data_IF_708646949217
#
_entry.id   IF_708646949217
#
_cell.length_a   1.000
_cell.length_b   1.000
_cell.length_c   1.000
_cell.angle_alpha   90.00
_cell.angle_beta   90.00
_cell.angle_gamma   90.00
#
_symmetry.space_group_name_H-M   'P 1'
#
loop_
_entity.id
_entity.type
_entity.pdbx_description
1 polymer ?
#
# COMPACT_ATOMS: atom_id res chain seq x y z
N UNK A 1 -1.77 4.12 19.97
CA UNK A 1 -2.56 4.24 18.80
C UNK A 1 -3.56 3.66 18.92
N UNK A 2 -4.96 3.62 18.58
CA UNK A 2 -6.21 2.93 18.65
C UNK A 2 -6.57 2.61 17.60
N UNK A 3 -6.02 1.19 16.98
CA UNK A 3 -6.04 0.50 16.18
C UNK A 3 -7.66 -0.46 15.68
N UNK A 4 -8.04 -0.24 14.34
CA UNK A 4 -9.56 -0.99 14.28
C UNK A 4 -9.10 -2.25 14.37
N UNK A 5 -10.28 -3.26 14.44
CA UNK A 5 -10.19 -4.11 14.44
C UNK A 5 -10.41 -5.29 13.23
N UNK A 6 -10.02 -6.09 13.20
CA UNK A 6 -9.20 -6.74 11.72
C UNK A 6 -9.91 -7.02 10.67
N UNK A 7 -11.29 -7.31 10.97
CA UNK A 7 -12.20 -7.50 10.00
C UNK A 7 -12.60 -5.97 9.67
N UNK A 8 -13.20 -5.30 10.39
CA UNK A 8 -13.14 -4.10 10.27
C UNK A 8 -11.90 -3.35 8.68
N UNK A 9 -10.79 -3.92 9.16
CA UNK A 9 -9.41 -3.36 8.13
C UNK A 9 -9.51 -4.27 6.89
N UNK A 10 -9.69 -5.12 7.20
CA UNK A 10 -9.87 -5.95 6.15
C UNK A 10 -11.41 -5.93 5.07
N UNK A 11 -12.48 -5.28 6.08
CA UNK A 11 -14.00 -4.86 4.66
C UNK A 11 -13.52 -3.42 4.67
N UNK A 12 -12.52 -2.69 5.01
CA UNK A 12 -12.51 -1.55 4.49
C UNK A 12 -10.95 -1.04 3.47
N UNK A 13 -10.28 -2.50 3.45
CA UNK A 13 -9.29 -2.96 2.01
C UNK A 13 -10.00 -3.46 1.13
N UNK A 14 -9.85 -2.31 -0.09
CA UNK A 14 -10.40 -3.53 -1.52
C UNK A 14 -9.32 -3.85 -1.80
N UNK A 15 -8.17 -4.10 -1.66
CA UNK A 15 -6.75 -5.03 -1.86
C UNK A 15 -6.30 -5.33 -0.45
N UNK A 16 -5.73 -6.59 -0.78
CA UNK A 16 -4.98 -7.46 0.42
C UNK A 16 -3.71 -7.95 0.18
N UNK A 17 -2.40 -7.86 0.20
CA UNK A 17 -1.42 -8.63 -0.71
C UNK A 17 -0.54 -8.67 0.58
N UNK A 18 0.70 -9.96 0.07
CA UNK A 18 1.92 -10.10 0.77
C UNK A 18 3.14 -9.11 -0.09
N UNK A 19 4.29 -8.56 0.42
CA UNK A 19 4.94 -8.37 -0.13
C UNK A 19 5.51 -8.07 0.01
N UNK A 20 7.26 -8.27 -0.63
CA UNK A 20 8.83 -7.62 0.10
C UNK A 20 8.66 -6.15 -0.73
N UNK A 21 9.39 -5.25 0.04
CA UNK A 21 9.93 -3.92 -0.27
C UNK A 21 11.18 -4.16 -0.94
N UNK A 22 10.94 -3.65 -2.16
CA UNK A 22 12.26 -3.45 -2.82
C UNK A 22 13.62 -2.28 -3.09
N UNK A 23 12.08 -0.88 -2.87
CA UNK A 23 12.51 0.09 -2.96
C UNK A 23 12.01 1.29 -2.23
N UNK A 24 12.49 2.36 -1.89
CA UNK A 24 11.74 3.84 -0.90
C UNK A 24 11.78 4.98 -2.04
N UNK A 25 11.18 5.53 -2.38
CA UNK A 25 10.91 6.84 -3.18
C UNK A 25 10.72 7.86 -2.50
N UNK A 26 10.73 9.28 -3.28
CA UNK A 26 10.78 10.24 -2.44
C UNK A 26 9.41 10.51 -1.53
N UNK A 27 9.47 11.73 -0.81
CA UNK A 27 8.22 11.88 -0.03
C UNK A 27 7.39 12.83 -0.68
N UNK A 28 6.13 12.45 -0.66
CA UNK A 28 5.04 13.35 -1.15
C UNK A 28 4.89 14.66 -0.33
N UNK A 29 5.43 16.15 -0.76
CA UNK A 29 5.29 17.03 0.32
C UNK A 29 4.37 17.55 1.06
N UNK A 30 3.26 16.92 0.11
CA UNK A 30 1.89 18.03 0.73
C UNK A 30 1.19 17.23 2.22
N UNK A 31 1.28 15.23 1.60
CA UNK A 31 1.16 14.75 2.46
C UNK A 31 1.79 14.59 3.67
N UNK A 32 2.87 14.61 3.57
CA UNK A 32 4.52 13.98 4.44
C UNK A 32 4.53 12.54 4.49
N UNK A 33 3.86 12.02 2.94
CA UNK A 33 4.31 10.35 3.17
C UNK A 33 4.80 10.07 2.29
N UNK A 34 5.37 8.78 2.12
CA UNK A 34 6.11 8.47 0.98
C UNK A 34 6.01 6.76 0.71
N UNK A 35 6.36 6.91 -0.71
CA UNK A 35 5.77 5.45 -1.67
C UNK A 35 7.05 4.72 -1.65
N UNK A 36 6.83 3.20 -2.18
CA UNK A 36 7.54 2.13 -2.28
C UNK A 36 7.39 1.36 -3.68
N UNK A 37 8.28 1.13 -3.61
CA UNK A 37 7.90 -0.30 -5.09
C UNK A 37 7.58 -1.89 -3.99
N UNK A 38 7.07 -2.43 -4.15
CA UNK A 38 6.74 -3.65 -3.36
C UNK A 38 6.84 -5.09 -4.57
N UNK A 39 7.56 -5.42 -4.70
CA UNK A 39 7.48 -6.91 -4.83
C UNK A 39 5.87 -8.35 -4.30
N UNK A 40 4.81 -7.99 -5.22
CA UNK A 40 4.19 -9.12 -4.29
C UNK A 40 4.42 -10.37 -4.63
N UNK A 41 3.93 -11.27 -3.52
CA UNK A 41 4.15 -12.31 -3.69
C UNK A 41 2.60 -13.32 -4.27
N UNK A 42 1.37 -12.91 -3.01
CA UNK A 42 0.35 -13.12 -3.35
C UNK A 42 -0.68 -11.99 -2.43
N UNK A 43 -2.00 -12.21 -3.55
CA UNK A 43 -2.83 -11.37 -3.84
C UNK A 43 -3.84 -12.47 -2.21
N UNK A 44 -4.21 -11.87 -1.05
CA UNK A 44 -5.10 -12.30 -0.33
C UNK A 44 -6.66 -12.03 -0.68
N UNK A 45 -6.87 -10.88 -1.11
CA UNK A 45 -8.22 -9.98 -1.45
C UNK A 45 -7.62 -8.96 -2.96
N UNK A 46 -8.61 -9.08 -3.64
CA UNK A 46 -8.77 -7.58 -5.18
C UNK A 46 -7.90 -7.28 -6.06
N UNK A 47 -7.16 -8.96 -5.93
CA UNK A 47 -6.59 -9.11 -7.35
C UNK A 47 -6.96 -8.31 -8.64
N UNK A 48 -8.13 -8.86 -8.51
CA UNK A 48 -8.83 -8.08 -10.05
C UNK A 48 -8.83 -6.68 -10.06
N UNK A 49 -8.89 -5.94 -8.82
CA UNK A 49 -8.74 -4.21 -8.87
C UNK A 49 -7.15 -4.11 -9.32
N UNK A 50 -6.32 -5.00 -8.92
CA UNK A 50 -5.20 -4.26 -9.74
C UNK A 50 -4.90 -4.59 -11.00
N UNK A 51 -5.55 -5.85 -11.46
CA UNK A 51 -4.63 -5.94 -12.81
C UNK A 51 -5.99 -4.66 -14.07
N UNK A 52 -6.87 -4.10 -12.94
CA UNK A 52 -7.58 -3.18 -14.49
C UNK A 52 -7.47 -1.61 -13.85
N UNK A 53 -6.63 -1.66 -13.19
CA UNK A 53 -6.23 -0.60 -12.81
C UNK A 53 -4.61 -0.07 -12.81
N UNK A 54 -3.90 -0.51 -11.99
CA UNK A 54 -2.95 -0.70 -11.87
C UNK A 54 -1.91 -1.22 -12.86
N UNK A 55 -1.00 -0.74 -13.38
CA UNK A 55 -0.13 -1.01 -14.38
C UNK A 55 1.13 -1.53 -13.30
N UNK A 56 1.30 -2.74 -14.16
CA UNK A 56 2.10 -3.53 -13.13
C UNK A 56 3.72 -3.50 -13.51
N UNK A 57 4.66 -3.31 -12.95
CA UNK A 57 6.26 -3.08 -13.54
C UNK A 57 6.72 -5.02 -12.80
N UNK A 58 7.15 -5.50 -14.38
CA UNK A 58 7.96 -6.82 -14.41
C UNK A 58 6.97 -7.55 -14.06
N UNK A 59 5.01 -7.35 -14.07
CA UNK A 59 4.27 -8.22 -14.20
C UNK A 59 3.89 -8.68 -12.57
N UNK A 60 4.99 -8.10 -11.38
CA UNK A 60 4.44 -8.44 -9.97
C UNK A 60 5.30 -8.12 -9.16
N UNK A 61 5.41 -7.02 -9.67
CA UNK A 61 5.82 -5.11 -8.87
C UNK A 61 4.61 -3.99 -9.01
N UNK A 62 4.34 -3.68 -7.60
CA UNK A 62 3.18 -2.15 -7.38
C UNK A 62 4.07 -1.49 -6.95
N UNK A 63 3.40 -0.29 -6.69
CA UNK A 63 3.68 1.54 -6.35
C UNK A 63 2.60 1.41 -4.94
N UNK A 64 2.96 1.03 -3.63
CA UNK A 64 2.25 1.67 -2.73
C UNK A 64 2.74 2.98 -1.79
N UNK A 65 2.04 3.64 -1.60
CA UNK A 65 2.15 5.04 -1.10
C UNK A 65 1.07 5.26 -0.17
N UNK A 66 1.32 5.90 0.78
CA UNK A 66 0.97 6.14 2.04
C UNK A 66 1.81 6.35 3.38
N UNK A 67 2.62 5.39 2.81
CA UNK A 67 4.20 5.21 4.52
C UNK A 67 4.12 6.63 5.16
N UNK A 68 4.30 6.38 6.32
CA UNK A 68 4.50 7.86 7.33
C UNK A 68 3.22 8.79 7.35
N UNK A 69 1.69 8.02 7.30
CA UNK A 69 0.75 8.88 7.49
C UNK A 69 0.29 8.73 9.23
N UNK A 70 0.52 9.62 10.06
CA UNK A 70 0.45 9.64 11.48
C UNK A 70 -1.25 9.24 11.82
N UNK A 71 -2.03 9.04 10.75
CA UNK A 71 -3.22 8.17 11.50
C UNK A 71 -3.34 7.16 11.31
N UNK A 72 -1.97 6.10 11.30
CA UNK A 72 -1.85 4.56 10.76
C UNK A 72 -0.89 4.42 11.77
N UNK A 73 -1.10 3.44 12.31
CA UNK A 73 0.30 3.02 13.74
C UNK A 73 1.16 2.58 13.54
N UNK A 74 1.06 1.21 12.87
CA UNK A 74 2.53 0.62 11.83
C UNK A 74 2.65 1.36 10.27
N UNK A 75 3.27 2.26 10.23
CA UNK A 75 3.05 3.04 8.89
C UNK A 75 4.44 2.58 8.41
N UNK A 76 5.58 2.18 8.99
CA UNK A 76 6.74 2.90 8.63
C UNK A 76 7.31 1.25 8.04
N UNK A 77 8.47 0.87 7.08
CA UNK A 77 9.21 0.04 6.22
C UNK A 77 10.53 0.63 5.93
N UNK A 78 11.38 -0.29 6.08
CA UNK A 78 12.40 -0.50 5.18
C UNK A 78 12.99 -1.42 4.27
N UNK A 79 13.56 -0.87 3.12
CA UNK A 79 13.77 -2.15 2.13
C UNK A 79 14.15 -3.42 2.55
N UNK A 80 13.39 -4.58 2.13
CA UNK A 80 13.88 -5.75 2.67
C UNK A 80 12.90 -6.65 3.45
N UNK A 81 11.72 -5.23 3.98
CA UNK A 81 10.96 -5.11 4.91
C UNK A 81 9.73 -6.18 3.91
N UNK A 82 9.42 -7.35 4.64
CA UNK A 82 7.87 -7.76 4.35
C UNK A 82 7.19 -7.99 5.30
N UNK A 83 5.85 -7.61 4.49
CA UNK A 83 4.12 -7.21 5.56
C UNK A 83 3.48 -7.42 4.32
N UNK A 84 1.76 -7.62 5.29
CA UNK A 84 0.82 -8.04 4.96
C UNK A 84 0.39 -6.69 4.39
N UNK A 85 -0.07 -5.90 3.40
CA UNK A 85 -0.46 -4.36 3.10
C UNK A 85 -2.09 -4.84 2.81
N UNK A 86 -2.61 -3.70 3.53
CA UNK A 86 -3.76 -3.04 3.50
C UNK A 86 -3.74 -1.61 2.70
N UNK A 87 -4.78 -2.33 1.12
CA UNK A 87 -4.31 -0.64 0.31
C UNK A 87 -5.89 -0.53 -0.50
N UNK A 88 -5.63 0.63 -0.53
CA UNK A 88 -6.88 0.82 -1.66
C UNK A 88 -6.26 1.48 -3.30
N UNK A 89 -6.56 1.29 -4.58
CA UNK A 89 -6.34 2.17 -5.44
C UNK A 89 -6.55 3.72 -4.77
N UNK A 90 -5.26 4.19 -5.42
CA UNK A 90 -5.24 5.81 -5.34
C UNK A 90 -6.43 6.67 -5.71
N UNK A 91 -7.24 7.35 -5.06
CA UNK A 91 -8.11 7.97 -5.25
C UNK A 91 -8.07 9.07 -6.69
N UNK A 92 -8.92 9.26 -7.54
CA UNK A 92 -8.67 10.35 -8.60
C UNK A 92 -8.56 11.79 -8.20
N UNK A 93 -8.74 12.74 -6.79
CA UNK A 93 -8.35 13.76 -6.58
C UNK A 93 -6.72 13.60 -5.69
N UNK A 94 -5.66 12.48 -5.86
CA UNK A 94 -4.92 12.11 -5.73
C UNK A 94 -3.58 12.55 -6.60
N UNK A 95 -4.79 12.49 -8.06
CA UNK A 95 -4.11 12.87 -9.30
C UNK A 95 -3.51 14.10 -9.24
N UNK A 96 -2.28 13.88 -9.95
CA UNK A 96 -1.04 12.59 -11.08
C UNK A 96 -0.40 12.22 -10.06
N UNK A 97 -0.18 12.80 -8.64
CA UNK A 97 0.97 12.47 -7.93
C UNK A 97 0.63 10.93 -7.61
N UNK A 98 -0.22 10.26 -7.35
CA UNK A 98 -0.16 8.80 -6.94
C UNK A 98 -1.33 8.03 -7.77
N UNK A 99 -0.89 8.48 -8.93
CA UNK A 99 -1.60 7.47 -10.50
C UNK A 99 -0.87 6.19 -10.75
N UNK A 100 -1.89 5.26 -10.83
CA UNK A 100 -1.39 3.91 -10.85
C UNK A 100 -0.97 3.26 -9.46
N UNK A 101 -0.55 4.11 -8.08
CA UNK A 101 -0.30 3.65 -6.79
C UNK A 101 -1.36 3.07 -6.17
N UNK A 102 -1.41 2.01 -4.99
CA UNK A 102 -2.09 1.62 -3.93
C UNK A 102 -1.55 2.65 -2.64
N UNK A 103 -2.38 2.88 -2.14
CA UNK A 103 -2.13 3.83 -0.63
C UNK A 103 -2.91 2.96 0.47
N UNK A 104 -2.06 3.22 1.45
CA UNK A 104 -2.10 2.69 2.61
C UNK A 104 -3.46 3.22 3.12
N UNK A 105 -4.41 1.70 3.61
CA UNK A 105 -5.41 2.45 4.47
C UNK A 105 -5.62 1.91 5.82
N UNK A 106 -4.56 1.00 6.46
CA UNK A 106 -4.62 0.83 7.70
C UNK A 106 -3.24 0.17 8.05
N UNK A 107 -2.66 -0.47 9.16
CA UNK A 107 -1.59 -1.09 10.10
C UNK A 107 -0.93 -1.92 9.41
N UNK A 108 0.40 -2.16 9.01
CA UNK A 108 0.87 -3.02 8.32
C UNK A 108 0.88 -4.14 9.31
N UNK A 109 0.49 -5.37 8.42
CA UNK A 109 0.99 -6.51 9.18
C UNK A 109 2.52 -7.62 9.11
N UNK A 110 3.06 -7.83 10.28
CA UNK A 110 3.95 -9.12 10.01
C UNK A 110 3.71 -10.58 9.43
N UNK A 111 4.36 -11.11 8.41
CA UNK A 111 4.06 -12.70 8.34
C UNK A 111 4.35 -13.58 9.45
#
# INVERSE_FOLDING_TARGET
CPEKELERREEEANVVLTGTVEEIFNVDPVHQTYSCKVRVWRYLKGKEVVTHEILLDGGNKVMIGGFGDPLICDNQVSTGDTRIFFVNPAPHYMWPAHKNELMLNSSLMRI
#
